data_IF_803276870860
#
_entry.id   IF_803276870860
#
_cell.length_a   1.000
_cell.length_b   1.000
_cell.length_c   1.000
_cell.angle_alpha   90.00
_cell.angle_beta   90.00
_cell.angle_gamma   90.00
#
_symmetry.space_group_name_H-M   'P 1'
#
loop_
_entity.id
_entity.type
_entity.pdbx_description
1 polymer ?
2 non-polymer ?
3 non-polymer ?
4 water ?
#
# COMPACT_ATOMS: atom_id res chain seq x y z
N UNK A 1 -21.88 -25.60 -13.97
CA UNK A 1 -21.12 -24.35 -13.69
C UNK A 1 -20.76 -23.62 -14.99
N UNK A 2 -20.84 -22.27 -14.98
CA UNK A 2 -20.35 -21.46 -16.11
C UNK A 2 -18.88 -21.74 -16.50
N UNK A 3 -18.53 -21.47 -17.77
CA UNK A 3 -17.14 -21.67 -18.27
C UNK A 3 -16.12 -20.72 -17.61
N UNK A 4 -16.58 -19.53 -17.22
CA UNK A 4 -15.73 -18.50 -16.62
C UNK A 4 -16.60 -17.52 -15.84
N UNK A 5 -16.15 -17.14 -14.64
CA UNK A 5 -16.83 -16.08 -13.88
C UNK A 5 -15.79 -15.06 -13.43
N UNK A 6 -16.25 -13.86 -13.07
CA UNK A 6 -15.39 -12.79 -12.60
C UNK A 6 -16.28 -11.73 -12.00
N UNK A 7 -16.35 -11.73 -10.69
CA UNK A 7 -17.22 -10.81 -9.98
C UNK A 7 -16.75 -9.36 -10.03
N UNK A 8 -15.51 -9.13 -10.50
CA UNK A 8 -15.02 -7.77 -10.75
C UNK A 8 -15.87 -7.06 -11.77
N UNK A 9 -16.36 -7.79 -12.76
CA UNK A 9 -17.21 -7.21 -13.79
C UNK A 9 -18.60 -6.93 -13.28
N UNK A 10 -19.12 -7.89 -12.51
CA UNK A 10 -20.45 -7.79 -11.91
C UNK A 10 -20.50 -6.66 -10.87
N UNK A 11 -19.34 -6.05 -10.63
CA UNK A 11 -19.24 -4.89 -9.76
C UNK A 11 -19.29 -5.24 -8.29
N UNK A 12 -18.88 -6.47 -7.95
CA UNK A 12 -18.95 -6.94 -6.54
C UNK A 12 -17.61 -6.74 -5.84
N UNK A 13 -16.67 -6.13 -6.54
CA UNK A 13 -15.29 -6.07 -6.07
C UNK A 13 -14.82 -4.63 -5.85
N UNK A 14 -14.44 -4.30 -4.62
CA UNK A 14 -13.77 -3.00 -4.35
C UNK A 14 -12.36 -3.01 -4.93
N UNK A 15 -11.76 -1.81 -5.15
CA UNK A 15 -10.37 -1.74 -5.56
C UNK A 15 -9.45 -2.46 -4.59
N UNK A 16 -8.27 -2.80 -5.12
CA UNK A 16 -7.20 -3.48 -4.39
C UNK A 16 -6.63 -2.58 -3.32
N UNK A 17 -6.61 -3.07 -2.08
CA UNK A 17 -6.08 -2.33 -0.93
C UNK A 17 -4.66 -2.79 -0.56
N UNK A 18 -4.03 -2.07 0.36
CA UNK A 18 -2.68 -2.43 0.82
C UNK A 18 -2.75 -2.68 2.31
N UNK A 19 -2.24 -3.82 2.76
CA UNK A 19 -2.30 -4.23 4.17
C UNK A 19 -1.06 -3.83 4.94
N UNK A 20 -0.05 -3.39 4.19
CA UNK A 20 1.19 -2.86 4.76
C UNK A 20 2.01 -3.90 5.48
N UNK A 21 2.77 -3.45 6.45
CA UNK A 21 3.69 -4.32 7.17
C UNK A 21 3.00 -5.00 8.36
N UNK A 22 1.79 -5.48 8.17
CA UNK A 22 0.94 -5.99 9.25
C UNK A 22 0.26 -7.29 8.78
N UNK A 23 0.17 -8.29 9.67
CA UNK A 23 -0.27 -9.62 9.29
C UNK A 23 -1.77 -9.71 9.41
N UNK A 24 -2.45 -8.89 8.61
CA UNK A 24 -3.89 -8.75 8.69
C UNK A 24 -4.56 -9.17 7.39
N UNK A 25 -3.98 -10.14 6.68
CA UNK A 25 -4.54 -10.60 5.41
C UNK A 25 -5.87 -11.34 5.65
N UNK A 26 -5.93 -12.00 6.80
CA UNK A 26 -7.13 -12.61 7.35
C UNK A 26 -8.26 -11.59 7.47
N UNK A 27 -7.92 -10.34 7.74
CA UNK A 27 -8.94 -9.29 7.91
C UNK A 27 -9.36 -8.70 6.58
N UNK A 28 -8.45 -8.74 5.59
CA UNK A 28 -8.76 -8.25 4.25
C UNK A 28 -9.67 -9.23 3.50
N UNK A 29 -9.26 -10.49 3.49
CA UNK A 29 -10.03 -11.57 2.94
C UNK A 29 -11.47 -11.52 3.47
N UNK A 30 -11.61 -11.48 4.80
CA UNK A 30 -12.93 -11.34 5.46
C UNK A 30 -13.72 -10.17 4.89
N UNK A 31 -13.21 -8.96 5.09
CA UNK A 31 -13.90 -7.74 4.61
C UNK A 31 -14.28 -7.74 3.12
N UNK A 32 -13.37 -8.25 2.28
CA UNK A 32 -13.57 -8.38 0.84
C UNK A 32 -14.70 -9.33 0.50
N UNK A 33 -14.81 -10.40 1.27
CA UNK A 33 -15.93 -11.32 1.10
C UNK A 33 -17.26 -10.67 1.53
N UNK A 34 -17.25 -9.99 2.67
CA UNK A 34 -18.41 -9.22 3.13
C UNK A 34 -18.76 -8.06 2.18
N UNK A 35 -17.74 -7.46 1.57
CA UNK A 35 -17.95 -6.41 0.56
C UNK A 35 -18.76 -6.93 -0.62
N UNK A 36 -18.39 -8.13 -1.09
CA UNK A 36 -18.99 -8.77 -2.24
C UNK A 36 -20.34 -9.39 -1.99
N UNK A 37 -20.48 -10.05 -0.82
CA UNK A 37 -21.78 -10.64 -0.39
C UNK A 37 -22.86 -9.59 -0.12
N UNK A 38 -22.45 -8.39 0.32
CA UNK A 38 -23.35 -7.27 0.54
C UNK A 38 -23.77 -6.63 -0.80
N UNK A 39 -22.81 -6.46 -1.70
CA UNK A 39 -23.09 -5.96 -3.04
C UNK A 39 -24.08 -6.89 -3.71
N UNK A 40 -23.64 -8.13 -3.94
CA UNK A 40 -24.47 -9.21 -4.54
C UNK A 40 -25.83 -9.42 -3.84
N UNK A 41 -25.94 -9.00 -2.58
CA UNK A 41 -27.24 -8.84 -1.92
C UNK A 41 -28.05 -7.62 -2.44
N UNK A 42 -27.58 -7.03 -3.57
CA UNK A 42 -28.23 -5.90 -4.24
C UNK A 42 -28.11 -4.58 -3.48
N UNK A 43 -26.89 -4.22 -3.06
CA UNK A 43 -26.68 -2.93 -2.40
C UNK A 43 -25.68 -2.05 -3.13
N UNK A 44 -25.63 -0.74 -2.79
CA UNK A 44 -24.44 0.00 -3.22
C UNK A 44 -23.18 -0.74 -2.77
N UNK A 45 -22.29 -1.07 -3.73
CA UNK A 45 -20.96 -1.58 -3.41
C UNK A 45 -20.26 -0.55 -2.55
N UNK A 46 -19.72 -1.01 -1.42
CA UNK A 46 -19.12 -0.15 -0.42
C UNK A 46 -17.85 -0.79 0.21
N UNK A 47 -16.88 0.04 0.52
CA UNK A 47 -15.61 -0.42 1.09
C UNK A 47 -15.73 -0.49 2.62
N UNK A 48 -15.50 -1.68 3.18
CA UNK A 48 -15.70 -1.89 4.62
C UNK A 48 -14.38 -1.90 5.38
N UNK A 49 -14.44 -1.76 6.70
CA UNK A 49 -13.25 -1.43 7.49
C UNK A 49 -12.50 -2.63 8.00
N UNK A 50 -11.26 -2.77 7.51
CA UNK A 50 -10.33 -3.82 7.94
C UNK A 50 -9.70 -3.51 9.32
N UNK A 51 -9.56 -2.21 9.61
CA UNK A 51 -9.06 -1.70 10.89
C UNK A 51 -10.00 -2.09 12.03
N UNK A 52 -11.28 -2.25 11.71
CA UNK A 52 -12.27 -2.67 12.68
C UNK A 52 -11.83 -3.97 13.26
N UNK A 53 -11.52 -4.92 12.37
CA UNK A 53 -11.10 -6.26 12.77
C UNK A 53 -9.76 -6.23 13.44
N UNK A 54 -8.81 -5.51 12.84
CA UNK A 54 -7.43 -5.53 13.32
C UNK A 54 -7.40 -5.11 14.79
N UNK A 55 -8.08 -4.00 15.11
CA UNK A 55 -8.00 -3.39 16.45
C UNK A 55 -8.99 -3.92 17.47
N UNK A 56 -10.13 -4.44 16.99
CA UNK A 56 -11.24 -4.78 17.87
C UNK A 56 -11.51 -6.29 18.02
N UNK A 57 -11.00 -7.11 17.10
CA UNK A 57 -11.23 -8.56 17.15
C UNK A 57 -10.44 -9.23 18.29
N UNK A 58 -11.15 -9.54 19.37
CA UNK A 58 -10.58 -10.16 20.57
C UNK A 58 -10.31 -11.65 20.41
N UNK A 59 -10.94 -12.28 19.42
CA UNK A 59 -10.71 -13.71 19.08
C UNK A 59 -9.41 -13.89 18.26
N UNK A 60 -8.94 -12.81 17.63
CA UNK A 60 -7.79 -12.89 16.75
C UNK A 60 -6.60 -12.14 17.31
N UNK A 61 -5.52 -12.02 16.53
CA UNK A 61 -4.27 -11.41 17.00
C UNK A 61 -3.87 -10.11 16.29
N UNK A 62 -4.88 -9.39 15.77
CA UNK A 62 -4.70 -8.11 15.09
C UNK A 62 -3.70 -8.19 13.96
N UNK A 63 -2.56 -7.54 14.16
CA UNK A 63 -1.49 -7.58 13.17
C UNK A 63 -0.64 -8.85 13.19
N UNK A 64 -0.88 -9.72 14.18
CA UNK A 64 -0.24 -11.05 14.23
C UNK A 64 -0.98 -12.14 13.46
N UNK A 65 -2.20 -11.87 13.05
CA UNK A 65 -2.91 -12.80 12.19
C UNK A 65 -4.17 -13.35 12.81
N UNK A 66 -4.84 -14.22 12.08
CA UNK A 66 -6.12 -14.70 12.53
C UNK A 66 -6.73 -15.64 11.53
N UNK A 67 -8.00 -15.94 11.74
CA UNK A 67 -8.72 -16.82 10.85
C UNK A 67 -9.96 -16.08 10.40
N UNK A 68 -10.30 -16.21 9.11
CA UNK A 68 -11.49 -15.57 8.55
C UNK A 68 -12.77 -16.01 9.29
N UNK A 69 -12.86 -17.29 9.62
CA UNK A 69 -13.97 -17.82 10.41
C UNK A 69 -14.15 -17.09 11.74
N UNK A 70 -13.03 -16.79 12.40
CA UNK A 70 -13.04 -16.13 13.71
C UNK A 70 -13.39 -14.66 13.65
N UNK A 71 -13.08 -14.01 12.53
CA UNK A 71 -13.55 -12.65 12.26
C UNK A 71 -15.08 -12.66 12.08
N UNK A 72 -15.58 -13.61 11.27
CA UNK A 72 -17.03 -13.79 11.05
C UNK A 72 -17.80 -14.02 12.36
N UNK A 73 -17.25 -14.87 13.23
CA UNK A 73 -17.78 -15.09 14.58
C UNK A 73 -17.80 -13.84 15.46
N UNK A 74 -16.69 -13.10 15.45
CA UNK A 74 -16.58 -11.89 16.25
C UNK A 74 -17.52 -10.77 15.77
N UNK A 75 -17.65 -10.60 14.45
CA UNK A 75 -18.63 -9.66 13.91
C UNK A 75 -20.04 -10.00 14.37
N UNK A 76 -20.35 -11.29 14.51
CA UNK A 76 -21.69 -11.72 14.94
C UNK A 76 -21.83 -11.71 16.46
N UNK A 77 -20.98 -12.48 17.13
CA UNK A 77 -21.01 -12.64 18.58
C UNK A 77 -20.66 -11.38 19.34
N UNK A 78 -19.89 -10.50 18.71
CA UNK A 78 -19.34 -9.41 19.47
C UNK A 78 -19.76 -8.06 18.94
N UNK A 79 -20.23 -8.01 17.70
CA UNK A 79 -20.58 -6.75 17.09
C UNK A 79 -21.98 -6.72 16.48
N UNK A 80 -22.80 -7.70 16.87
CA UNK A 80 -24.17 -7.84 16.35
C UNK A 80 -24.27 -7.83 14.83
N UNK A 81 -23.40 -8.60 14.17
CA UNK A 81 -23.30 -8.63 12.71
C UNK A 81 -22.95 -7.33 11.99
N UNK A 82 -22.54 -6.30 12.74
CA UNK A 82 -22.26 -4.95 12.18
C UNK A 82 -20.84 -4.73 11.64
N UNK A 83 -20.75 -4.06 10.48
CA UNK A 83 -19.48 -3.75 9.84
C UNK A 83 -19.35 -2.27 9.40
N UNK A 84 -18.37 -1.57 9.97
CA UNK A 84 -18.18 -0.14 9.74
C UNK A 84 -17.59 0.11 8.35
N UNK A 85 -17.90 1.28 7.77
CA UNK A 85 -17.27 1.65 6.50
C UNK A 85 -15.76 1.85 6.71
N UNK A 86 -15.02 1.56 5.65
CA UNK A 86 -13.68 2.08 5.47
C UNK A 86 -13.63 3.59 5.83
N UNK A 87 -14.39 4.40 5.08
CA UNK A 87 -14.50 5.86 5.27
C UNK A 87 -14.40 6.27 6.73
N UNK A 88 -15.30 5.73 7.53
CA UNK A 88 -15.49 6.11 8.93
C UNK A 88 -14.54 5.43 9.91
N UNK A 89 -13.79 4.44 9.43
CA UNK A 89 -12.80 3.71 10.24
C UNK A 89 -11.70 3.34 9.26
N UNK A 90 -10.84 4.32 8.90
CA UNK A 90 -9.83 4.07 7.85
C UNK A 90 -8.69 3.20 8.35
N UNK A 91 -8.01 2.51 7.42
CA UNK A 91 -6.87 1.61 7.73
C UNK A 91 -5.60 2.38 8.03
N UNK A 92 -5.07 2.15 9.24
CA UNK A 92 -3.91 2.88 9.76
C UNK A 92 -2.73 2.00 10.24
N UNK A 93 -2.96 0.70 10.41
CA UNK A 93 -1.87 -0.25 10.70
C UNK A 93 -0.93 -0.63 9.52
N UNK A 94 -0.98 0.16 8.44
CA UNK A 94 -0.10 -0.02 7.30
C UNK A 94 1.39 -0.19 7.57
N UNK A 95 1.92 0.40 8.64
CA UNK A 95 3.35 0.27 8.93
C UNK A 95 3.62 -0.59 10.17
N UNK A 96 2.64 -1.43 10.53
CA UNK A 96 2.84 -2.54 11.45
C UNK A 96 2.15 -2.52 12.81
N UNK A 97 1.70 -1.34 13.24
CA UNK A 97 1.24 -1.17 14.61
C UNK A 97 -0.28 -1.16 14.81
N UNK A 98 -0.68 -1.30 16.06
CA UNK A 98 -2.05 -1.65 16.34
C UNK A 98 -2.74 -0.67 17.27
N UNK A 99 -3.44 0.31 16.68
CA UNK A 99 -4.10 1.26 17.55
C UNK A 99 -5.19 0.58 18.37
N UNK A 100 -5.58 1.21 19.46
CA UNK A 100 -6.64 0.71 20.32
C UNK A 100 -7.94 0.69 19.53
N UNK A 101 -8.85 -0.18 19.96
CA UNK A 101 -10.17 -0.28 19.41
C UNK A 101 -11.01 0.94 19.83
N UNK A 102 -11.56 1.62 18.83
CA UNK A 102 -12.54 2.68 19.06
C UNK A 102 -13.89 2.24 18.50
N UNK A 103 -14.90 2.10 19.36
CA UNK A 103 -16.23 1.61 18.92
C UNK A 103 -17.19 2.71 18.43
N UNK A 104 -16.95 3.94 18.85
CA UNK A 104 -17.81 5.09 18.52
C UNK A 104 -17.37 5.78 17.21
N UNK A 105 -18.11 6.81 16.80
CA UNK A 105 -17.69 7.68 15.68
C UNK A 105 -17.77 7.16 14.26
N UNK A 106 -17.84 5.84 14.12
CA UNK A 106 -17.87 5.19 12.80
C UNK A 106 -19.29 5.02 12.29
N UNK A 107 -19.45 4.63 11.03
CA UNK A 107 -20.78 4.36 10.50
C UNK A 107 -20.83 2.97 9.90
N UNK A 108 -21.92 2.25 10.19
CA UNK A 108 -22.11 0.87 9.71
C UNK A 108 -22.36 0.91 8.21
N UNK A 109 -21.62 0.10 7.46
CA UNK A 109 -21.80 0.01 6.02
C UNK A 109 -22.38 -1.31 5.52
N UNK A 110 -22.43 -2.29 6.41
CA UNK A 110 -22.85 -3.63 6.05
C UNK A 110 -23.21 -4.38 7.30
N UNK A 111 -24.06 -5.39 7.15
CA UNK A 111 -24.46 -6.28 8.24
C UNK A 111 -24.43 -7.74 7.77
N UNK A 112 -24.15 -8.63 8.72
CA UNK A 112 -24.16 -10.07 8.47
C UNK A 112 -24.93 -10.83 9.57
N UNK A 113 -25.11 -12.14 9.40
CA UNK A 113 -25.77 -12.96 10.43
C UNK A 113 -24.99 -14.22 10.83
N UNK A 114 -24.30 -14.81 9.85
CA UNK A 114 -23.61 -16.06 10.02
C UNK A 114 -22.45 -16.16 9.03
N UNK A 115 -21.71 -17.26 9.08
CA UNK A 115 -20.77 -17.62 8.03
C UNK A 115 -20.91 -19.11 7.70
N UNK A 116 -20.31 -19.54 6.60
CA UNK A 116 -20.34 -20.95 6.21
C UNK A 116 -18.98 -21.36 5.70
N UNK A 117 -18.67 -22.64 5.88
CA UNK A 117 -17.44 -23.25 5.42
C UNK A 117 -17.81 -24.06 4.19
N UNK A 118 -16.95 -24.08 3.18
CA UNK A 118 -17.29 -24.77 1.96
C UNK A 118 -16.34 -25.93 1.80
N UNK A 119 -16.70 -26.92 0.96
CA UNK A 119 -15.97 -28.19 0.85
C UNK A 119 -14.59 -28.05 0.27
N UNK A 120 -13.70 -28.99 0.60
CA UNK A 120 -12.37 -28.96 0.05
C UNK A 120 -12.40 -29.59 -1.31
N UNK A 121 -13.35 -29.18 -2.14
CA UNK A 121 -13.40 -29.66 -3.52
C UNK A 121 -13.61 -28.53 -4.54
N UNK A 122 -12.91 -28.61 -5.67
CA UNK A 122 -12.73 -27.43 -6.52
C UNK A 122 -13.88 -27.11 -7.45
N UNK A 123 -14.59 -28.13 -7.93
CA UNK A 123 -15.78 -27.86 -8.75
C UNK A 123 -16.85 -27.34 -7.84
N UNK A 124 -16.96 -27.96 -6.67
CA UNK A 124 -17.86 -27.48 -5.62
C UNK A 124 -17.68 -25.98 -5.39
N UNK A 125 -16.41 -25.56 -5.26
CA UNK A 125 -16.10 -24.16 -4.93
C UNK A 125 -16.53 -23.26 -6.09
N UNK A 126 -16.12 -23.67 -7.29
CA UNK A 126 -16.46 -23.02 -8.53
C UNK A 126 -17.98 -22.84 -8.57
N UNK A 127 -18.70 -23.86 -8.11
CA UNK A 127 -20.17 -23.81 -8.07
C UNK A 127 -20.68 -22.79 -7.03
N UNK A 128 -20.09 -22.72 -5.83
CA UNK A 128 -20.50 -21.65 -4.88
C UNK A 128 -20.02 -20.24 -5.30
N UNK A 129 -18.77 -20.11 -5.73
CA UNK A 129 -18.24 -18.82 -6.18
C UNK A 129 -19.11 -18.15 -7.25
N UNK A 130 -19.54 -18.95 -8.22
CA UNK A 130 -20.35 -18.46 -9.35
C UNK A 130 -21.80 -18.19 -8.97
N UNK A 131 -22.29 -18.80 -7.89
CA UNK A 131 -23.66 -18.50 -7.48
C UNK A 131 -23.69 -17.35 -6.49
N UNK A 132 -22.67 -17.23 -5.63
CA UNK A 132 -22.69 -16.28 -4.54
C UNK A 132 -21.74 -15.09 -4.61
N UNK A 133 -20.66 -15.21 -5.37
CA UNK A 133 -19.67 -14.14 -5.42
C UNK A 133 -18.41 -14.43 -4.62
N UNK A 134 -17.56 -13.40 -4.42
CA UNK A 134 -16.21 -13.57 -3.85
C UNK A 134 -16.17 -14.36 -2.55
N UNK A 135 -15.22 -15.28 -2.45
CA UNK A 135 -15.15 -16.20 -1.32
C UNK A 135 -13.86 -16.04 -0.56
N UNK A 136 -13.95 -15.93 0.75
CA UNK A 136 -12.75 -15.80 1.57
C UNK A 136 -12.00 -17.14 1.58
N UNK A 137 -10.75 -17.16 1.12
CA UNK A 137 -9.96 -18.38 1.12
C UNK A 137 -8.57 -18.19 1.73
N UNK A 138 -7.87 -19.29 2.02
CA UNK A 138 -6.55 -19.19 2.61
C UNK A 138 -5.60 -19.93 1.71
N UNK A 139 -4.37 -19.43 1.62
CA UNK A 139 -3.40 -19.97 0.66
C UNK A 139 -2.01 -20.11 1.24
N UNK A 140 -1.24 -20.97 0.60
CA UNK A 140 0.19 -20.93 0.76
C UNK A 140 0.68 -19.77 -0.10
N UNK A 141 1.22 -18.75 0.55
CA UNK A 141 1.67 -17.55 -0.19
C UNK A 141 3.12 -17.58 -0.58
N UNK A 142 3.85 -18.65 -0.25
CA UNK A 142 5.30 -18.74 -0.49
C UNK A 142 5.71 -18.30 -1.91
N UNK A 143 4.91 -18.73 -2.90
CA UNK A 143 5.18 -18.44 -4.30
C UNK A 143 4.55 -17.12 -4.79
N UNK A 144 3.81 -16.44 -3.93
CA UNK A 144 3.31 -15.09 -4.21
C UNK A 144 4.47 -14.08 -4.18
N UNK A 145 5.46 -14.33 -3.33
CA UNK A 145 6.61 -13.44 -3.18
C UNK A 145 7.29 -13.20 -4.52
N UNK A 146 7.55 -14.28 -5.27
CA UNK A 146 8.26 -14.21 -6.56
C UNK A 146 7.35 -13.99 -7.77
N UNK A 147 6.08 -13.68 -7.53
CA UNK A 147 5.08 -13.66 -8.61
C UNK A 147 5.15 -12.38 -9.41
N UNK A 148 5.11 -12.51 -10.73
CA UNK A 148 5.16 -11.32 -11.55
C UNK A 148 4.14 -11.21 -12.70
N UNK A 149 3.28 -12.20 -12.85
CA UNK A 149 2.21 -12.11 -13.82
C UNK A 149 1.99 -13.46 -14.46
N UNK A 150 0.80 -13.65 -15.04
CA UNK A 150 0.48 -14.88 -15.72
C UNK A 150 -0.02 -15.95 -14.77
N UNK A 151 -0.11 -17.17 -15.26
CA UNK A 151 -0.83 -18.21 -14.54
C UNK A 151 0.16 -19.10 -13.82
N UNK A 152 0.06 -19.12 -12.50
CA UNK A 152 0.93 -19.92 -11.66
C UNK A 152 0.47 -21.38 -11.66
N UNK A 153 1.38 -22.28 -12.03
CA UNK A 153 1.05 -23.68 -12.22
C UNK A 153 2.07 -24.55 -11.52
N UNK A 154 3.03 -23.91 -10.85
CA UNK A 154 4.06 -24.63 -10.12
C UNK A 154 4.19 -24.08 -8.70
N UNK A 155 3.07 -23.62 -8.14
CA UNK A 155 3.00 -23.03 -6.79
C UNK A 155 3.45 -23.97 -5.65
N UNK A 156 4.23 -23.46 -4.68
CA UNK A 156 4.53 -24.23 -3.48
C UNK A 156 3.23 -24.44 -2.77
N UNK A 157 2.91 -25.70 -2.50
CA UNK A 157 1.63 -26.04 -1.91
C UNK A 157 1.90 -26.97 -0.73
N UNK A 158 2.52 -26.43 0.31
CA UNK A 158 2.84 -27.26 1.47
C UNK A 158 2.27 -26.74 2.81
N UNK A 159 1.98 -25.44 2.92
CA UNK A 159 1.37 -24.90 4.16
C UNK A 159 0.50 -23.64 3.98
N UNK A 160 -0.66 -23.61 4.62
CA UNK A 160 -1.54 -22.43 4.60
C UNK A 160 -1.03 -21.30 5.50
N UNK A 161 -0.62 -20.18 4.89
CA UNK A 161 -0.14 -19.05 5.68
C UNK A 161 -0.79 -17.68 5.39
N UNK A 162 -1.84 -17.63 4.55
CA UNK A 162 -2.27 -16.36 3.98
C UNK A 162 -3.74 -16.27 3.56
N UNK A 163 -4.46 -15.29 4.08
CA UNK A 163 -5.85 -15.11 3.68
C UNK A 163 -5.96 -14.20 2.46
N UNK A 164 -6.76 -14.61 1.46
CA UNK A 164 -6.97 -13.83 0.20
C UNK A 164 -8.40 -13.96 -0.25
N UNK A 165 -8.72 -13.37 -1.39
CA UNK A 165 -10.11 -13.42 -1.85
C UNK A 165 -10.21 -14.00 -3.24
N UNK A 166 -11.05 -15.02 -3.37
CA UNK A 166 -11.34 -15.62 -4.67
C UNK A 166 -12.55 -14.98 -5.28
N UNK A 167 -12.35 -14.42 -6.48
CA UNK A 167 -13.33 -13.53 -7.15
C UNK A 167 -13.84 -14.06 -8.49
N UNK A 168 -13.05 -14.92 -9.13
CA UNK A 168 -13.48 -15.62 -10.35
C UNK A 168 -12.61 -16.80 -10.78
N UNK A 169 -12.88 -17.29 -11.99
CA UNK A 169 -12.14 -18.41 -12.55
C UNK A 169 -12.38 -18.50 -14.05
N UNK A 170 -11.60 -19.35 -14.73
CA UNK A 170 -11.81 -19.65 -16.14
C UNK A 170 -11.30 -21.05 -16.58
N UNK A 171 -12.25 -21.90 -16.97
CA UNK A 171 -12.00 -23.26 -17.48
C UNK A 171 -11.61 -23.28 -18.97
N UNK A 172 -12.07 -22.26 -19.69
CA UNK A 172 -11.71 -22.04 -21.07
C UNK A 172 -10.39 -21.30 -20.99
N UNK A 173 -9.31 -22.06 -21.13
CA UNK A 173 -7.97 -21.54 -20.92
C UNK A 173 -7.12 -22.76 -20.74
N UNK A 174 -5.83 -22.63 -21.06
CA UNK A 174 -4.93 -23.79 -21.11
C UNK A 174 -3.57 -23.60 -20.41
N UNK A 175 -3.50 -23.89 -19.08
CA UNK A 175 -4.52 -24.51 -18.19
C UNK A 175 -5.66 -23.58 -17.77
N UNK A 176 -6.73 -24.14 -17.17
CA UNK A 176 -7.75 -23.32 -16.52
C UNK A 176 -7.19 -22.66 -15.25
N UNK A 177 -7.87 -21.62 -14.74
CA UNK A 177 -7.32 -20.81 -13.63
C UNK A 177 -8.35 -20.13 -12.69
N UNK A 178 -7.90 -19.78 -11.48
CA UNK A 178 -8.72 -18.98 -10.57
C UNK A 178 -8.28 -17.53 -10.66
N UNK A 179 -9.21 -16.59 -10.44
CA UNK A 179 -8.82 -15.17 -10.17
C UNK A 179 -8.86 -14.93 -8.66
N UNK A 180 -7.73 -14.48 -8.11
CA UNK A 180 -7.54 -14.17 -6.69
C UNK A 180 -7.08 -12.71 -6.47
N UNK A 181 -7.77 -12.00 -5.58
CA UNK A 181 -7.46 -10.62 -5.19
C UNK A 181 -6.62 -10.67 -3.92
N UNK A 182 -5.50 -9.95 -3.94
CA UNK A 182 -4.60 -9.91 -2.79
C UNK A 182 -4.76 -8.55 -2.09
N UNK A 183 -3.99 -8.35 -1.02
CA UNK A 183 -4.06 -7.14 -0.22
C UNK A 183 -2.64 -6.57 -0.11
N UNK A 184 -1.92 -6.61 -1.22
CA UNK A 184 -0.53 -6.16 -1.27
C UNK A 184 -0.42 -5.00 -2.26
N UNK A 185 -1.48 -4.21 -2.34
CA UNK A 185 -1.64 -3.12 -3.32
C UNK A 185 -1.59 -3.54 -4.80
N UNK A 186 -2.00 -2.59 -5.66
CA UNK A 186 -2.07 -2.82 -7.11
C UNK A 186 -0.72 -2.82 -7.81
N UNK A 187 0.36 -2.70 -7.03
CA UNK A 187 1.72 -2.70 -7.60
C UNK A 187 2.35 -4.09 -7.60
N UNK A 188 1.54 -5.06 -7.20
CA UNK A 188 1.96 -6.43 -7.10
C UNK A 188 1.11 -7.26 -8.10
N UNK A 189 1.71 -8.34 -8.62
CA UNK A 189 1.08 -9.21 -9.60
C UNK A 189 0.46 -8.49 -10.79
N UNK A 190 -0.80 -8.81 -11.06
CA UNK A 190 -1.48 -8.17 -12.17
C UNK A 190 -2.45 -7.10 -11.66
N UNK A 191 -1.91 -5.93 -11.31
CA UNK A 191 -2.65 -4.85 -10.63
C UNK A 191 -3.38 -5.31 -9.35
N UNK A 192 -2.65 -6.04 -8.51
CA UNK A 192 -3.17 -6.56 -7.25
C UNK A 192 -3.55 -8.03 -7.28
N UNK A 193 -3.87 -8.55 -8.46
CA UNK A 193 -4.40 -9.92 -8.62
C UNK A 193 -3.34 -10.96 -9.03
N UNK A 194 -3.70 -12.23 -8.84
CA UNK A 194 -2.88 -13.37 -9.20
C UNK A 194 -3.80 -14.44 -9.78
N UNK A 195 -3.36 -15.12 -10.83
CA UNK A 195 -4.08 -16.23 -11.41
C UNK A 195 -3.29 -17.53 -11.19
N UNK A 196 -3.91 -18.49 -10.52
CA UNK A 196 -3.28 -19.80 -10.33
C UNK A 196 -4.11 -20.92 -10.97
N UNK A 197 -3.40 -21.96 -11.43
CA UNK A 197 -4.01 -23.14 -12.02
C UNK A 197 -5.16 -23.69 -11.14
N UNK A 198 -6.28 -24.02 -11.79
CA UNK A 198 -7.45 -24.58 -11.13
C UNK A 198 -7.51 -26.10 -11.41
N UNK A 199 -7.83 -26.91 -10.40
CA UNK A 199 -7.86 -28.37 -10.51
C UNK A 199 -6.66 -29.17 -9.99
N UNK A 200 -5.76 -28.54 -9.22
CA UNK A 200 -4.60 -29.28 -8.66
C UNK A 200 -4.38 -28.98 -7.17
N UNK A 201 -5.33 -28.26 -6.58
CA UNK A 201 -5.17 -27.64 -5.27
C UNK A 201 -3.87 -26.84 -5.22
N UNK A 202 -3.74 -25.91 -6.16
CA UNK A 202 -2.58 -25.02 -6.25
C UNK A 202 -2.50 -24.10 -5.04
N UNK A 203 -1.35 -24.07 -4.38
CA UNK A 203 -1.14 -23.24 -3.17
C UNK A 203 -2.13 -23.64 -2.10
N UNK A 204 -2.56 -24.89 -2.14
CA UNK A 204 -3.53 -25.47 -1.18
C UNK A 204 -4.85 -24.71 -1.06
N UNK A 205 -5.31 -24.12 -2.16
CA UNK A 205 -6.42 -23.17 -2.13
C UNK A 205 -7.80 -23.71 -1.68
N UNK A 206 -8.10 -25.01 -1.87
CA UNK A 206 -9.43 -25.51 -1.46
C UNK A 206 -9.59 -25.85 0.04
N UNK A 207 -8.48 -25.79 0.76
CA UNK A 207 -8.41 -26.18 2.17
C UNK A 207 -9.33 -25.45 3.14
N UNK A 208 -9.31 -24.12 3.11
CA UNK A 208 -10.01 -23.29 4.08
C UNK A 208 -10.89 -22.20 3.46
N UNK A 209 -11.87 -22.62 2.66
CA UNK A 209 -12.77 -21.71 1.92
C UNK A 209 -14.02 -21.42 2.75
N UNK A 210 -14.34 -20.13 2.91
CA UNK A 210 -15.52 -19.73 3.69
C UNK A 210 -16.19 -18.50 3.11
N UNK A 211 -17.37 -18.19 3.61
CA UNK A 211 -18.05 -16.95 3.27
C UNK A 211 -19.03 -16.58 4.39
N UNK A 212 -19.19 -15.29 4.65
CA UNK A 212 -20.26 -14.75 5.50
C UNK A 212 -21.60 -14.92 4.80
N UNK A 213 -22.68 -14.58 5.53
CA UNK A 213 -24.07 -14.72 5.07
C UNK A 213 -24.80 -13.39 5.30
N UNK A 214 -25.51 -12.90 4.28
CA UNK A 214 -26.33 -11.69 4.47
C UNK A 214 -27.85 -11.96 4.53
N UNK A 215 -28.55 -11.29 5.44
CA UNK A 215 -30.04 -11.35 5.50
C UNK A 215 -30.60 -12.58 6.18
N UNK B 1 33.49 13.41 0.17
CA UNK B 1 32.27 12.55 0.20
C UNK B 1 32.62 11.05 0.31
N UNK B 2 31.95 10.32 1.23
CA UNK B 2 32.39 8.94 1.44
C UNK B 2 31.87 8.03 0.35
N UNK B 3 32.61 6.97 0.04
CA UNK B 3 32.29 6.07 -1.08
C UNK B 3 30.87 5.43 -1.05
N UNK B 4 30.13 5.65 0.04
CA UNK B 4 28.81 5.06 0.23
C UNK B 4 28.09 5.69 1.42
N UNK B 5 26.79 5.94 1.25
CA UNK B 5 25.87 6.25 2.36
C UNK B 5 24.58 5.50 2.10
N UNK B 6 23.76 5.37 3.15
CA UNK B 6 22.41 4.81 3.09
C UNK B 6 21.75 5.23 4.38
N UNK B 7 20.91 6.26 4.32
CA UNK B 7 20.37 6.85 5.55
C UNK B 7 19.30 5.98 6.21
N UNK B 8 19.10 4.78 5.66
CA UNK B 8 18.27 3.80 6.33
C UNK B 8 19.07 3.19 7.47
N UNK B 9 20.31 2.81 7.17
CA UNK B 9 21.30 2.33 8.17
C UNK B 9 21.31 3.17 9.46
N UNK B 10 21.13 4.49 9.30
CA UNK B 10 21.31 5.49 10.36
C UNK B 10 20.01 6.03 10.99
N UNK B 11 18.84 5.59 10.50
CA UNK B 11 17.55 5.92 11.11
C UNK B 11 16.84 7.14 10.56
N UNK B 12 17.33 7.63 9.42
CA UNK B 12 16.87 8.87 8.81
C UNK B 12 15.66 8.57 7.93
N UNK B 13 15.42 7.27 7.71
CA UNK B 13 14.33 6.81 6.84
C UNK B 13 13.24 6.02 7.57
N UNK B 14 12.02 6.50 7.36
CA UNK B 14 10.76 5.88 7.80
C UNK B 14 10.40 4.70 6.84
N UNK B 15 9.51 3.75 7.27
CA UNK B 15 9.24 2.64 6.35
C UNK B 15 8.51 3.07 5.08
N UNK B 16 8.84 2.41 3.97
CA UNK B 16 8.12 2.53 2.68
C UNK B 16 6.62 2.75 2.86
N UNK B 17 6.07 3.77 2.20
CA UNK B 17 4.64 4.00 2.27
C UNK B 17 4.00 3.69 0.90
N UNK B 18 2.72 3.99 0.75
CA UNK B 18 2.01 3.72 -0.50
C UNK B 18 1.07 4.88 -0.84
N UNK B 19 1.35 5.54 -1.95
CA UNK B 19 0.53 6.67 -2.35
C UNK B 19 -0.83 6.23 -2.84
N UNK B 20 -0.93 4.99 -3.31
CA UNK B 20 -2.20 4.45 -3.80
C UNK B 20 -2.52 4.95 -5.20
N UNK B 21 -3.80 5.00 -5.55
CA UNK B 21 -4.15 5.56 -6.85
C UNK B 21 -4.51 7.05 -6.74
N UNK B 22 -3.48 7.87 -6.64
CA UNK B 22 -3.58 9.30 -6.41
C UNK B 22 -2.20 9.87 -6.74
N UNK B 23 -2.16 10.93 -7.54
CA UNK B 23 -0.88 11.51 -7.90
C UNK B 23 -0.37 12.36 -6.76
N UNK B 24 0.17 11.72 -5.73
CA UNK B 24 0.69 12.46 -4.56
C UNK B 24 2.15 12.09 -4.24
N UNK B 25 2.82 11.51 -5.21
CA UNK B 25 4.24 11.30 -5.16
C UNK B 25 5.00 12.57 -4.70
N UNK B 26 4.50 13.74 -5.09
CA UNK B 26 5.10 15.00 -4.65
C UNK B 26 5.04 15.14 -3.12
N UNK B 27 3.88 14.86 -2.54
CA UNK B 27 3.71 14.96 -1.10
C UNK B 27 4.61 13.98 -0.31
N UNK B 28 4.94 12.85 -0.92
CA UNK B 28 5.69 11.76 -0.27
C UNK B 28 7.16 12.02 -0.37
N UNK B 29 7.57 12.57 -1.51
CA UNK B 29 8.93 13.09 -1.68
C UNK B 29 9.22 14.14 -0.61
N UNK B 30 8.38 15.18 -0.60
CA UNK B 30 8.43 16.26 0.37
C UNK B 30 8.63 15.74 1.78
N UNK B 31 7.62 15.03 2.25
CA UNK B 31 7.54 14.50 3.61
C UNK B 31 8.69 13.56 3.97
N UNK B 32 9.11 12.72 3.03
CA UNK B 32 10.23 11.82 3.26
C UNK B 32 11.49 12.65 3.53
N UNK B 33 11.72 13.67 2.71
CA UNK B 33 12.78 14.65 2.92
C UNK B 33 12.76 15.29 4.32
N UNK B 34 11.56 15.68 4.77
CA UNK B 34 11.42 16.37 6.06
C UNK B 34 11.64 15.36 7.19
N UNK B 35 10.91 14.24 7.15
CA UNK B 35 11.13 13.12 8.10
C UNK B 35 12.62 12.88 8.29
N UNK B 36 13.38 12.96 7.19
CA UNK B 36 14.83 12.86 7.20
C UNK B 36 15.50 13.98 8.00
N UNK B 37 15.52 15.19 7.42
CA UNK B 37 16.11 16.39 8.05
C UNK B 37 15.76 16.49 9.52
N UNK B 38 14.48 16.34 9.85
CA UNK B 38 14.05 16.49 11.24
C UNK B 38 14.81 15.51 12.15
N UNK B 39 14.85 14.25 11.74
CA UNK B 39 15.60 13.21 12.43
C UNK B 39 17.08 13.60 12.50
N UNK B 40 17.68 13.82 11.33
CA UNK B 40 19.11 14.14 11.20
C UNK B 40 19.56 15.41 11.95
N UNK B 41 18.62 16.34 12.24
CA UNK B 41 18.88 17.43 13.21
C UNK B 41 18.74 16.91 14.66
N UNK B 42 18.93 15.61 14.86
CA UNK B 42 18.97 15.00 16.18
C UNK B 42 17.65 14.88 16.91
N UNK B 43 16.52 14.99 16.19
CA UNK B 43 15.24 14.71 16.80
C UNK B 43 14.88 13.22 16.73
N UNK B 44 13.87 12.79 17.49
CA UNK B 44 13.31 11.45 17.28
C UNK B 44 12.65 11.32 15.88
N UNK B 45 13.03 10.29 15.12
CA UNK B 45 12.37 10.01 13.82
C UNK B 45 10.89 9.79 14.06
N UNK B 46 10.10 10.57 13.37
CA UNK B 46 8.64 10.53 13.49
C UNK B 46 8.02 10.49 12.08
N UNK B 47 7.03 9.62 11.88
CA UNK B 47 6.34 9.55 10.60
C UNK B 47 5.48 10.79 10.44
N UNK B 48 5.50 11.38 9.24
CA UNK B 48 4.75 12.60 8.98
C UNK B 48 3.64 12.44 7.93
N UNK B 49 2.77 13.44 7.85
CA UNK B 49 1.48 13.33 7.16
C UNK B 49 1.56 13.86 5.75
N UNK B 50 1.38 12.95 4.79
CA UNK B 50 1.16 13.27 3.40
C UNK B 50 -0.20 13.90 3.19
N UNK B 51 -1.16 13.47 4.01
CA UNK B 51 -2.56 13.92 3.93
C UNK B 51 -2.68 15.42 4.16
N UNK B 52 -1.79 15.96 4.98
CA UNK B 52 -1.77 17.38 5.25
C UNK B 52 -1.56 18.19 3.98
N UNK B 53 -0.71 17.70 3.09
CA UNK B 53 -0.38 18.41 1.85
C UNK B 53 -1.44 18.19 0.77
N UNK B 54 -1.90 16.92 0.66
CA UNK B 54 -2.92 16.56 -0.34
C UNK B 54 -4.21 17.36 -0.14
N UNK B 55 -4.53 17.66 1.13
CA UNK B 55 -5.82 18.22 1.51
C UNK B 55 -5.77 19.67 1.94
N UNK B 56 -4.59 20.17 2.28
CA UNK B 56 -4.45 21.52 2.85
C UNK B 56 -3.58 22.46 2.02
N UNK B 57 -2.59 21.90 1.33
CA UNK B 57 -1.70 22.66 0.46
C UNK B 57 -2.46 23.30 -0.72
N UNK B 58 -2.77 24.58 -0.60
CA UNK B 58 -3.55 25.23 -1.64
C UNK B 58 -2.74 25.62 -2.89
N UNK B 59 -1.46 25.26 -2.94
CA UNK B 59 -0.60 25.66 -4.05
C UNK B 59 -0.60 24.56 -5.09
N UNK B 60 -0.26 23.36 -4.60
CA UNK B 60 -0.31 22.13 -5.37
C UNK B 60 -1.76 21.74 -5.65
N UNK B 61 -1.97 20.63 -6.34
CA UNK B 61 -3.31 20.23 -6.79
C UNK B 61 -3.79 18.91 -6.17
N UNK B 62 -3.21 18.56 -5.01
CA UNK B 62 -3.57 17.34 -4.30
C UNK B 62 -3.28 16.02 -5.01
N UNK B 63 -4.34 15.33 -5.43
CA UNK B 63 -4.16 14.07 -6.18
C UNK B 63 -3.96 14.27 -7.70
N UNK B 64 -4.22 15.48 -8.21
CA UNK B 64 -3.93 15.84 -9.61
C UNK B 64 -2.52 16.35 -9.89
N UNK B 65 -1.66 16.34 -8.87
CA UNK B 65 -0.25 16.75 -9.03
C UNK B 65 0.20 17.87 -8.11
N UNK B 66 1.51 18.10 -8.08
CA UNK B 66 2.11 19.12 -7.23
C UNK B 66 3.61 19.11 -7.44
N UNK B 67 4.33 19.92 -6.64
CA UNK B 67 5.79 20.08 -6.68
C UNK B 67 6.35 20.22 -5.25
N UNK B 68 7.48 19.56 -4.98
CA UNK B 68 8.08 19.51 -3.63
C UNK B 68 8.32 20.92 -3.08
N UNK B 69 8.89 21.79 -3.91
CA UNK B 69 9.13 23.20 -3.54
C UNK B 69 7.88 23.96 -3.15
N UNK B 70 6.81 23.76 -3.91
CA UNK B 70 5.51 24.37 -3.63
C UNK B 70 4.98 23.91 -2.28
N UNK B 71 5.20 22.63 -1.96
CA UNK B 71 4.82 22.10 -0.66
C UNK B 71 5.74 22.67 0.41
N UNK B 72 7.04 22.65 0.15
CA UNK B 72 7.98 23.33 1.09
C UNK B 72 7.56 24.76 1.36
N UNK B 73 7.05 25.45 0.33
CA UNK B 73 6.62 26.84 0.53
C UNK B 73 5.36 27.06 1.35
N UNK B 74 4.32 26.24 1.07
CA UNK B 74 3.03 26.28 1.76
C UNK B 74 3.25 25.94 3.21
N UNK B 75 4.05 24.92 3.47
CA UNK B 75 4.34 24.61 4.88
C UNK B 75 4.92 25.84 5.59
N UNK B 76 6.04 26.40 5.11
CA UNK B 76 6.55 27.61 5.76
C UNK B 76 5.49 28.73 5.76
N UNK B 77 5.02 29.09 4.56
CA UNK B 77 4.25 30.31 4.43
C UNK B 77 2.86 30.26 4.99
N UNK B 78 2.13 29.17 4.76
CA UNK B 78 0.75 29.13 5.18
C UNK B 78 0.51 28.32 6.44
N UNK B 79 1.44 27.44 6.79
CA UNK B 79 1.24 26.59 7.96
C UNK B 79 2.25 26.86 9.07
N UNK B 80 3.02 27.94 8.92
CA UNK B 80 3.97 28.38 9.94
C UNK B 80 5.15 27.43 10.18
N UNK B 81 5.57 26.73 9.14
CA UNK B 81 6.71 25.82 9.21
C UNK B 81 6.36 24.43 9.71
N UNK B 82 5.15 24.25 10.21
CA UNK B 82 4.75 23.04 10.93
C UNK B 82 4.40 21.81 10.07
N UNK B 83 4.68 20.62 10.59
CA UNK B 83 4.27 19.38 9.91
C UNK B 83 3.61 18.39 10.89
N UNK B 84 2.43 17.89 10.51
CA UNK B 84 1.69 16.97 11.36
C UNK B 84 2.20 15.55 11.26
N UNK B 85 2.29 14.87 12.40
CA UNK B 85 2.44 13.40 12.42
C UNK B 85 1.44 12.67 11.46
N UNK B 86 1.94 11.56 10.89
CA UNK B 86 1.10 10.57 10.23
C UNK B 86 0.01 10.06 11.19
N UNK B 87 0.35 9.70 12.42
CA UNK B 87 -0.64 9.17 13.36
C UNK B 87 -1.90 10.06 13.47
N UNK B 88 -1.68 11.36 13.71
CA UNK B 88 -2.77 12.33 13.92
C UNK B 88 -3.52 12.82 12.69
N UNK B 89 -2.85 12.78 11.53
CA UNK B 89 -3.47 13.08 10.24
C UNK B 89 -3.18 11.96 9.23
N UNK B 90 -3.89 10.79 9.34
CA UNK B 90 -3.40 9.58 8.65
C UNK B 90 -3.70 9.59 7.13
N UNK B 91 -2.91 8.85 6.34
CA UNK B 91 -3.10 8.82 4.88
C UNK B 91 -4.34 8.04 4.52
N UNK B 92 -5.21 8.67 3.73
CA UNK B 92 -6.51 8.13 3.38
C UNK B 92 -6.84 8.23 1.87
N UNK B 93 -6.20 9.16 1.17
CA UNK B 93 -6.46 9.33 -0.24
C UNK B 93 -5.86 8.22 -1.15
N UNK B 94 -5.70 7.00 -0.61
CA UNK B 94 -5.17 5.88 -1.39
C UNK B 94 -6.15 5.36 -2.43
N UNK B 95 -7.42 5.74 -2.30
CA UNK B 95 -8.48 5.36 -3.26
C UNK B 95 -8.82 6.50 -4.23
N UNK B 96 -8.09 7.62 -4.13
CA UNK B 96 -8.31 8.81 -4.97
C UNK B 96 -9.21 9.90 -4.42
N UNK B 97 -9.98 9.56 -3.38
CA UNK B 97 -10.90 10.46 -2.67
C UNK B 97 -10.08 11.54 -1.97
N UNK B 98 -10.54 12.78 -2.03
CA UNK B 98 -9.75 13.87 -1.44
C UNK B 98 -10.52 14.68 -0.41
N UNK B 99 -10.51 14.23 0.87
CA UNK B 99 -11.10 15.01 1.94
C UNK B 99 -10.70 16.47 1.83
N UNK B 100 -11.62 17.34 2.26
CA UNK B 100 -11.34 18.75 2.46
C UNK B 100 -10.18 18.90 3.48
N UNK B 101 -9.65 20.11 3.64
CA UNK B 101 -8.62 20.33 4.65
C UNK B 101 -9.24 20.30 6.05
N UNK B 102 -8.76 19.40 6.88
CA UNK B 102 -9.16 19.39 8.27
C UNK B 102 -8.01 19.86 9.18
N UNK B 103 -8.16 21.04 9.78
CA UNK B 103 -7.05 21.67 10.59
C UNK B 103 -7.02 21.22 12.05
N UNK B 104 -8.20 21.11 12.63
CA UNK B 104 -8.42 20.63 13.99
C UNK B 104 -7.91 19.20 14.24
N UNK B 105 -7.75 18.84 15.52
CA UNK B 105 -7.51 17.45 15.92
C UNK B 105 -6.10 16.89 15.93
N UNK B 106 -5.16 17.57 15.29
CA UNK B 106 -3.85 16.97 15.03
C UNK B 106 -2.80 17.25 16.08
N UNK B 107 -1.60 16.73 15.82
CA UNK B 107 -0.38 16.94 16.62
C UNK B 107 0.74 17.36 15.67
N UNK B 108 1.54 18.36 16.05
CA UNK B 108 2.72 18.74 15.23
C UNK B 108 3.86 17.78 15.55
N UNK B 109 4.54 17.27 14.52
CA UNK B 109 5.67 16.34 14.72
C UNK B 109 7.03 16.86 14.27
N UNK B 110 7.04 17.95 13.50
CA UNK B 110 8.27 18.45 12.89
C UNK B 110 8.03 19.87 12.40
N UNK B 111 9.13 20.63 12.31
CA UNK B 111 9.11 22.03 11.89
C UNK B 111 10.30 22.27 10.95
N UNK B 112 10.02 23.02 9.88
CA UNK B 112 11.05 23.46 8.94
C UNK B 112 11.00 24.98 8.81
N UNK B 113 12.14 25.59 8.46
CA UNK B 113 12.23 27.06 8.35
C UNK B 113 12.27 27.60 6.90
N UNK B 114 12.66 26.74 5.96
CA UNK B 114 12.86 27.12 4.57
C UNK B 114 13.14 25.83 3.77
N UNK B 115 13.46 26.01 2.49
CA UNK B 115 13.92 24.93 1.64
C UNK B 115 15.12 25.38 0.78
N UNK B 116 15.79 24.45 0.12
CA UNK B 116 16.95 24.80 -0.72
C UNK B 116 16.87 23.96 -1.98
N UNK B 117 17.32 24.51 -3.11
CA UNK B 117 17.28 23.79 -4.39
C UNK B 117 18.71 23.53 -4.77
N UNK B 118 19.04 22.27 -5.02
CA UNK B 118 20.44 21.96 -5.30
C UNK B 118 20.74 22.17 -6.79
N UNK B 119 22.02 22.35 -7.17
CA UNK B 119 22.33 22.54 -8.60
C UNK B 119 22.04 21.25 -9.36
N UNK B 120 22.05 21.29 -10.68
CA UNK B 120 21.90 20.06 -11.48
C UNK B 120 23.26 19.38 -11.70
N UNK B 121 23.76 18.75 -10.64
CA UNK B 121 25.09 18.10 -10.63
C UNK B 121 25.11 16.91 -9.65
N UNK B 122 25.53 15.76 -10.14
CA UNK B 122 25.41 14.55 -9.34
C UNK B 122 26.31 14.47 -8.10
N UNK B 123 27.48 15.10 -8.15
CA UNK B 123 28.38 15.11 -6.99
C UNK B 123 27.95 16.10 -5.92
N UNK B 124 27.59 17.32 -6.33
CA UNK B 124 26.91 18.26 -5.43
C UNK B 124 25.81 17.53 -4.68
N UNK B 125 25.03 16.70 -5.40
CA UNK B 125 23.96 15.90 -4.79
C UNK B 125 24.57 14.82 -3.89
N UNK B 126 25.55 14.09 -4.43
CA UNK B 126 26.31 13.10 -3.68
C UNK B 126 26.82 13.67 -2.35
N UNK B 127 27.45 14.85 -2.40
CA UNK B 127 27.95 15.54 -1.19
C UNK B 127 26.86 15.99 -0.20
N UNK B 128 25.83 16.64 -0.71
CA UNK B 128 24.81 17.20 0.17
C UNK B 128 24.05 16.08 0.90
N UNK B 129 23.76 14.99 0.18
CA UNK B 129 23.08 13.80 0.73
C UNK B 129 23.95 13.15 1.81
N UNK B 130 25.20 12.87 1.46
CA UNK B 130 26.16 12.34 2.43
C UNK B 130 26.21 13.22 3.69
N UNK B 131 26.17 14.52 3.53
CA UNK B 131 26.27 15.36 4.71
C UNK B 131 24.92 15.70 5.37
N UNK B 132 23.85 15.78 4.60
CA UNK B 132 22.59 16.34 5.17
C UNK B 132 21.35 15.43 5.23
N UNK B 133 21.44 14.26 4.59
CA UNK B 133 20.36 13.29 4.60
C UNK B 133 19.50 13.25 3.35
N UNK B 134 18.34 12.56 3.44
CA UNK B 134 17.37 12.35 2.35
C UNK B 134 16.91 13.60 1.64
N UNK B 135 17.03 13.55 0.32
CA UNK B 135 16.70 14.65 -0.55
C UNK B 135 15.48 14.31 -1.37
N UNK B 136 14.45 15.14 -1.29
CA UNK B 136 13.32 15.05 -2.23
C UNK B 136 13.81 15.34 -3.65
N UNK B 137 13.48 14.46 -4.60
CA UNK B 137 13.90 14.67 -6.00
C UNK B 137 12.86 14.17 -7.01
N UNK B 138 12.95 14.66 -8.24
CA UNK B 138 12.02 14.27 -9.27
C UNK B 138 12.68 13.48 -10.40
N UNK B 139 11.92 12.55 -10.96
CA UNK B 139 12.42 11.59 -11.94
C UNK B 139 11.38 11.30 -13.03
N UNK B 140 11.89 11.01 -14.22
CA UNK B 140 11.12 10.39 -15.25
C UNK B 140 10.95 8.97 -14.78
N UNK B 141 9.71 8.60 -14.46
CA UNK B 141 9.42 7.28 -13.91
C UNK B 141 8.94 6.30 -14.99
N UNK B 142 9.19 6.61 -16.27
CA UNK B 142 8.69 5.76 -17.35
C UNK B 142 9.26 4.35 -17.15
N UNK B 143 10.57 4.26 -16.91
CA UNK B 143 11.27 2.99 -16.68
C UNK B 143 11.00 2.28 -15.32
N UNK B 144 10.05 2.83 -14.56
CA UNK B 144 9.70 2.35 -13.22
C UNK B 144 8.54 1.33 -13.17
N UNK B 145 7.66 1.36 -14.15
CA UNK B 145 6.60 0.35 -14.27
C UNK B 145 7.19 -1.03 -14.57
N UNK B 146 8.37 -1.06 -15.17
CA UNK B 146 9.08 -2.30 -15.56
C UNK B 146 9.85 -2.98 -14.43
N UNK B 147 10.20 -2.21 -13.41
CA UNK B 147 11.27 -2.55 -12.48
C UNK B 147 11.04 -3.78 -11.61
N UNK B 148 11.93 -4.75 -11.77
CA UNK B 148 11.96 -5.93 -10.92
C UNK B 148 12.92 -5.79 -9.77
N UNK B 149 14.03 -5.11 -10.07
CA UNK B 149 15.25 -5.13 -9.27
C UNK B 149 16.47 -5.03 -10.17
N UNK B 150 17.63 -4.84 -9.56
CA UNK B 150 18.86 -4.57 -10.30
C UNK B 150 19.14 -3.08 -10.26
N UNK B 151 20.17 -2.65 -10.98
CA UNK B 151 20.57 -1.26 -11.06
C UNK B 151 20.18 -0.81 -12.45
N UNK B 152 19.12 -0.01 -12.54
CA UNK B 152 18.66 0.52 -13.83
C UNK B 152 19.77 1.31 -14.49
N UNK B 153 20.18 0.92 -15.68
CA UNK B 153 21.26 1.59 -16.40
C UNK B 153 20.83 2.22 -17.72
N UNK B 154 19.61 1.89 -18.16
CA UNK B 154 19.07 2.41 -19.42
C UNK B 154 17.80 3.26 -19.22
N UNK B 155 17.50 3.57 -17.96
CA UNK B 155 16.32 4.37 -17.59
C UNK B 155 15.90 5.38 -18.65
N UNK B 156 14.65 5.32 -19.08
CA UNK B 156 14.10 6.34 -19.94
C UNK B 156 14.23 7.67 -19.19
N UNK B 157 15.01 8.58 -19.76
CA UNK B 157 15.34 9.84 -19.12
C UNK B 157 14.83 10.97 -19.99
N UNK B 158 13.50 11.06 -20.15
CA UNK B 158 12.90 12.01 -21.09
C UNK B 158 12.27 13.22 -20.42
N UNK B 159 11.45 13.00 -19.38
CA UNK B 159 10.80 14.12 -18.70
C UNK B 159 10.28 13.80 -17.31
N UNK B 160 10.57 14.70 -16.38
CA UNK B 160 10.19 14.54 -14.98
C UNK B 160 8.69 14.43 -14.91
N UNK B 161 8.21 13.47 -14.12
CA UNK B 161 6.78 13.26 -13.97
C UNK B 161 6.42 12.65 -12.62
N UNK B 162 7.42 12.44 -11.77
CA UNK B 162 7.24 11.70 -10.52
C UNK B 162 8.19 12.10 -9.39
N UNK B 163 7.64 12.32 -8.20
CA UNK B 163 8.47 12.71 -7.07
C UNK B 163 8.88 11.52 -6.21
N UNK B 164 10.15 11.49 -5.80
CA UNK B 164 10.72 10.42 -4.95
C UNK B 164 11.70 10.88 -3.87
N UNK B 165 12.18 9.93 -3.07
CA UNK B 165 13.15 10.25 -2.03
C UNK B 165 14.53 9.62 -2.27
N UNK B 166 15.55 10.45 -2.38
CA UNK B 166 16.90 9.98 -2.58
C UNK B 166 17.55 9.76 -1.22
N UNK B 167 17.78 8.49 -0.86
CA UNK B 167 18.12 8.09 0.53
C UNK B 167 19.57 7.74 0.77
N UNK B 168 20.31 7.50 -0.30
CA UNK B 168 21.69 7.06 -0.21
C UNK B 168 22.28 6.83 -1.58
N UNK B 169 23.52 6.37 -1.59
CA UNK B 169 24.16 5.93 -2.82
C UNK B 169 25.29 4.98 -2.48
N UNK B 170 25.93 4.45 -3.51
CA UNK B 170 26.97 3.47 -3.32
C UNK B 170 27.89 3.44 -4.52
N UNK B 171 29.08 4.01 -4.36
CA UNK B 171 30.10 3.96 -5.40
C UNK B 171 30.85 2.66 -5.28
N UNK B 172 30.78 2.09 -4.07
CA UNK B 172 31.46 0.82 -3.71
C UNK B 172 30.94 -0.35 -4.56
N UNK B 173 30.84 -0.12 -5.88
CA UNK B 173 30.10 -0.99 -6.80
C UNK B 173 30.36 -0.66 -8.27
N UNK B 174 29.80 -1.51 -9.14
CA UNK B 174 29.99 -1.40 -10.58
C UNK B 174 28.72 -1.78 -11.38
N UNK B 175 28.00 -0.76 -11.95
CA UNK B 175 28.36 0.64 -11.87
C UNK B 175 27.88 1.22 -10.55
N UNK B 176 28.36 2.44 -10.18
CA UNK B 176 27.83 3.07 -8.95
C UNK B 176 26.33 3.35 -9.10
N UNK B 177 25.65 3.64 -8.00
CA UNK B 177 24.22 3.83 -8.05
C UNK B 177 23.62 4.67 -6.94
N UNK B 178 22.46 5.26 -7.23
CA UNK B 178 21.61 5.89 -6.24
C UNK B 178 20.63 4.90 -5.64
N UNK B 179 20.23 5.17 -4.42
CA UNK B 179 19.28 4.30 -3.76
C UNK B 179 18.08 5.19 -3.52
N UNK B 180 16.98 4.91 -4.24
CA UNK B 180 15.77 5.70 -4.13
C UNK B 180 14.62 4.92 -3.49
N UNK B 181 13.94 5.63 -2.60
CA UNK B 181 12.70 5.22 -1.94
C UNK B 181 11.46 5.75 -2.68
N UNK B 182 10.58 4.81 -3.04
CA UNK B 182 9.33 5.12 -3.71
C UNK B 182 8.16 5.07 -2.74
N UNK B 183 6.98 5.39 -3.27
CA UNK B 183 5.72 5.39 -2.54
C UNK B 183 4.73 4.43 -3.22
N UNK B 184 5.19 3.24 -3.57
CA UNK B 184 4.36 2.30 -4.31
C UNK B 184 4.33 0.96 -3.57
N UNK B 185 4.43 1.03 -2.24
CA UNK B 185 4.42 -0.11 -1.34
C UNK B 185 5.74 -0.81 -1.33
N UNK B 186 5.91 -1.63 -0.32
CA UNK B 186 7.08 -2.48 -0.17
C UNK B 186 7.08 -3.67 -1.11
N UNK B 187 5.97 -3.86 -1.81
CA UNK B 187 5.84 -5.01 -2.68
C UNK B 187 6.12 -4.63 -4.11
N UNK B 188 6.78 -3.48 -4.30
CA UNK B 188 7.20 -3.06 -5.61
C UNK B 188 8.69 -2.93 -5.52
N UNK B 189 9.39 -3.24 -6.62
CA UNK B 189 10.85 -3.07 -6.70
C UNK B 189 11.61 -3.80 -5.60
N UNK B 190 12.76 -3.26 -5.18
CA UNK B 190 13.56 -3.93 -4.14
C UNK B 190 13.07 -3.51 -2.77
N UNK B 191 11.99 -4.18 -2.32
CA UNK B 191 11.29 -3.87 -1.06
C UNK B 191 10.78 -2.43 -0.97
N UNK B 192 10.38 -1.86 -2.09
CA UNK B 192 9.90 -0.48 -2.11
C UNK B 192 10.91 0.45 -2.74
N UNK B 193 12.14 -0.03 -2.90
CA UNK B 193 13.25 0.83 -3.35
C UNK B 193 13.66 0.45 -4.75
N UNK B 194 14.41 1.36 -5.37
CA UNK B 194 15.00 1.19 -6.71
C UNK B 194 16.44 1.68 -6.67
N UNK B 195 17.31 0.97 -7.39
CA UNK B 195 18.69 1.37 -7.60
C UNK B 195 18.84 1.74 -9.07
N UNK B 196 19.33 2.95 -9.32
CA UNK B 196 19.64 3.43 -10.67
C UNK B 196 21.14 3.80 -10.82
N UNK B 197 21.65 3.82 -12.05
CA UNK B 197 23.07 4.07 -12.26
C UNK B 197 23.42 5.51 -11.89
N UNK B 198 24.40 5.67 -11.01
CA UNK B 198 24.95 6.99 -10.63
C UNK B 198 25.98 7.44 -11.68
N UNK B 199 25.83 8.66 -12.18
CA UNK B 199 26.79 9.20 -13.14
C UNK B 199 26.30 9.57 -14.54
N UNK B 200 25.33 8.82 -15.07
CA UNK B 200 24.79 9.12 -16.40
C UNK B 200 23.47 9.88 -16.36
N UNK B 201 23.20 10.59 -15.25
CA UNK B 201 21.93 11.31 -15.08
C UNK B 201 20.70 10.46 -15.41
N UNK B 202 20.65 9.28 -14.80
CA UNK B 202 19.61 8.32 -15.01
C UNK B 202 18.26 8.91 -14.62
N UNK B 203 17.27 8.71 -15.49
CA UNK B 203 15.89 9.17 -15.26
C UNK B 203 15.79 10.69 -15.05
N UNK B 204 16.87 11.41 -15.37
CA UNK B 204 16.99 12.87 -15.18
C UNK B 204 16.96 13.28 -13.71
N UNK B 205 17.59 12.44 -12.86
CA UNK B 205 17.39 12.48 -11.41
C UNK B 205 17.98 13.69 -10.75
N UNK B 206 18.91 14.34 -11.45
CA UNK B 206 19.62 15.53 -10.94
C UNK B 206 18.99 16.88 -11.28
N UNK B 207 17.78 16.90 -11.83
CA UNK B 207 17.22 18.12 -12.40
C UNK B 207 16.43 19.00 -11.41
N UNK B 208 15.84 18.38 -10.39
CA UNK B 208 14.95 19.09 -9.44
C UNK B 208 15.09 18.38 -8.12
N UNK B 209 16.22 18.66 -7.49
CA UNK B 209 16.57 18.07 -6.25
C UNK B 209 16.57 19.20 -5.24
N UNK B 210 15.85 18.96 -4.14
CA UNK B 210 15.64 19.97 -3.10
C UNK B 210 15.67 19.31 -1.72
N UNK B 211 15.55 20.11 -0.68
CA UNK B 211 15.50 19.63 0.69
C UNK B 211 15.04 20.76 1.60
N UNK B 212 14.14 20.42 2.52
CA UNK B 212 13.78 21.29 3.65
C UNK B 212 15.00 21.62 4.51
N UNK B 213 14.94 22.77 5.18
CA UNK B 213 15.93 23.19 6.16
C UNK B 213 15.21 23.12 7.49
N UNK B 214 15.81 22.44 8.47
CA UNK B 214 15.25 22.42 9.81
C UNK B 214 16.00 23.41 10.69
N UNK B 215 15.27 24.20 11.48
CA UNK B 215 15.88 25.02 12.56
C UNK B 215 16.38 26.37 12.13
#
# INVERSE_FOLDING_TARGET
>A
APAAVDWREKGAVTPVKDQGQCGSCWAFSTIGNIEGQWQVAGNPLVSLSEQMLVSCDTIDFGCGGGLMDNAFNWIVNSNGGNVFTEASYPYVSGNGEQPQCQMNGHEIGAAITDHVDLPQDEDAIAAYLAENGPLAIAVDATSFMDYNGGILTSCTSEQLDHGVLLVGYNDASNPPYWIIKNSWSNMWGEDGYIRIEKGTNQCLMNQAVSSAVVG
>B
APAAVDWREKGAVTPVKDQGQCGSCWAFSTIGNIEGQWQVAGNPLVSLSEQMLVSCDTIDFGCGGGLMDNAFNWIVNSNGGNVFTEASYPYVSGNGEQPQCQMNGHEIGAAITDHVDLPQDEDAIAAYLAENGPLAIAVDATSFMDYNGGILTSCTSEQLDHGVLLVGYNDASNPPYWIIKNSWSNMWGEDGYIRIEKGTNQCLMNQAVSSAVVG
#
